data_IF_062661223346
#
_entry.id   IF_062661223346
#
_cell.length_a   1.000
_cell.length_b   1.000
_cell.length_c   1.000
_cell.angle_alpha   90.00
_cell.angle_beta   90.00
_cell.angle_gamma   90.00
#
_symmetry.space_group_name_H-M   'P 1'
#
loop_
_entity.id
_entity.type
_entity.pdbx_description
1 polymer ?
#
# COMPACT_ATOMS: atom_id res chain seq x y z
N UNK A 1 12.46 44.37 -58.78
CA UNK A 1 12.98 44.39 -60.32
C UNK A 1 13.72 42.86 -60.80
N UNK A 2 13.31 41.79 -61.18
CA UNK A 2 12.45 41.10 -62.82
C UNK A 2 12.78 39.79 -62.19
N UNK A 3 11.97 39.11 -63.46
CA UNK A 3 11.54 38.28 -63.02
C UNK A 3 11.89 36.88 -64.22
N UNK A 4 12.36 35.87 -63.05
CA UNK A 4 11.55 34.32 -64.14
C UNK A 4 11.86 34.05 -65.58
N UNK A 5 12.01 32.74 -65.49
CA UNK A 5 11.65 31.83 -66.48
C UNK A 5 11.47 30.43 -66.42
N UNK A 6 11.28 29.11 -66.15
CA UNK A 6 10.76 28.00 -66.01
C UNK A 6 11.05 27.13 -67.21
N UNK A 7 11.99 26.14 -67.48
CA UNK A 7 11.06 24.91 -68.41
C UNK A 7 11.33 23.51 -67.70
N UNK A 8 10.95 22.64 -68.00
CA UNK A 8 10.77 21.29 -67.13
C UNK A 8 11.86 20.55 -67.54
N UNK A 9 11.84 19.28 -66.90
CA UNK A 9 12.24 17.48 -66.99
C UNK A 9 12.00 17.13 -66.10
N UNK A 10 10.79 16.09 -66.70
CA UNK A 10 10.40 14.89 -65.72
C UNK A 10 11.13 13.80 -65.70
N UNK A 11 11.93 13.08 -64.99
CA UNK A 11 12.59 11.78 -65.00
C UNK A 11 12.32 11.17 -63.56
N UNK A 12 11.18 10.48 -63.71
CA UNK A 12 10.24 9.54 -62.61
C UNK A 12 11.24 8.48 -62.06
N UNK A 13 11.63 8.30 -60.49
CA UNK A 13 11.98 7.10 -60.19
C UNK A 13 12.30 7.24 -58.64
N UNK A 14 11.47 6.47 -57.91
CA UNK A 14 11.82 5.57 -56.84
C UNK A 14 11.85 6.19 -55.49
N UNK A 15 10.33 5.95 -54.79
CA UNK A 15 10.52 6.04 -53.64
C UNK A 15 11.11 5.25 -52.45
N UNK A 16 11.78 6.06 -51.61
CA UNK A 16 12.52 5.36 -50.65
C UNK A 16 11.59 5.64 -49.27
N UNK A 17 10.65 5.48 -48.94
CA UNK A 17 10.40 6.06 -47.48
C UNK A 17 11.23 5.01 -46.26
N UNK A 18 12.30 5.59 -45.83
CA UNK A 18 12.79 5.19 -44.68
C UNK A 18 11.77 5.50 -43.70
N UNK A 19 11.14 4.34 -43.36
CA UNK A 19 10.08 4.03 -41.60
C UNK A 19 11.48 4.47 -40.85
N UNK A 20 10.99 5.19 -40.08
CA UNK A 20 11.55 5.65 -38.67
C UNK A 20 10.39 5.12 -37.98
N UNK A 21 11.03 3.35 -37.82
CA UNK A 21 10.45 2.58 -36.48
C UNK A 21 10.96 3.30 -35.17
N UNK A 22 10.21 4.31 -34.26
CA UNK A 22 10.25 4.88 -33.20
C UNK A 22 10.00 3.44 -32.55
N UNK A 23 11.13 2.90 -31.83
CA UNK A 23 10.92 1.64 -31.16
C UNK A 23 9.91 2.30 -30.06
N UNK A 24 8.74 1.54 -29.73
CA UNK A 24 8.81 2.14 -28.36
C UNK A 24 9.64 1.42 -27.32
N UNK A 25 10.11 2.08 -26.79
CA UNK A 25 10.78 1.80 -25.19
C UNK A 25 9.97 0.87 -24.62
N UNK A 26 9.84 -0.15 -23.75
CA UNK A 26 8.95 -0.51 -22.99
C UNK A 26 9.98 -0.06 -21.85
N UNK A 27 9.68 0.64 -21.29
CA UNK A 27 9.88 1.21 -20.27
C UNK A 27 9.49 0.10 -18.93
N UNK A 28 10.23 -1.23 -18.73
CA UNK A 28 10.38 -1.70 -17.23
C UNK A 28 10.47 -1.17 -16.19
N UNK A 29 9.92 -0.51 -15.65
CA UNK A 29 9.88 0.21 -14.29
C UNK A 29 10.57 -1.42 -13.26
N UNK A 30 11.27 -0.82 -12.42
CA UNK A 30 12.14 -2.23 -12.14
C UNK A 30 10.71 -1.99 -10.79
N UNK A 31 10.11 -3.17 -10.55
CA UNK A 31 9.48 -3.55 -9.67
C UNK A 31 10.23 -3.50 -8.61
N UNK A 32 10.66 -2.69 -7.32
CA UNK A 32 11.04 -2.89 -6.51
C UNK A 32 10.68 -3.49 -5.21
N UNK A 33 11.36 -4.94 -5.44
CA UNK A 33 10.98 -6.04 -4.65
C UNK A 33 11.62 -5.85 -3.21
N UNK A 34 10.89 -4.90 -2.48
CA UNK A 34 10.73 -4.57 -1.16
C UNK A 34 11.61 -5.74 -0.27
N UNK A 35 12.63 -5.91 0.03
CA UNK A 35 13.96 -6.54 1.03
C UNK A 35 12.75 -7.24 2.11
N UNK A 36 13.00 -8.59 2.51
CA UNK A 36 12.50 -9.27 4.16
C UNK A 36 11.95 -7.95 4.86
N UNK A 37 11.51 -7.68 4.83
CA UNK A 37 11.67 -6.13 6.30
C UNK A 37 11.15 -5.40 5.53
N UNK A 38 10.58 -4.70 4.82
CA UNK A 38 9.86 -3.48 3.97
C UNK A 38 8.76 -3.75 3.33
N UNK A 39 7.33 -4.20 4.25
CA UNK A 39 6.66 -4.05 3.50
C UNK A 39 5.60 -2.63 3.22
N UNK A 40 4.86 -2.23 1.64
CA UNK A 40 4.37 -1.00 1.96
C UNK A 40 3.01 -1.07 0.88
N UNK A 41 2.25 -0.94 0.69
CA UNK A 41 0.64 -0.93 -0.33
C UNK A 41 0.99 0.41 -0.65
N UNK A 42 1.15 0.93 -1.89
CA UNK A 42 1.91 1.44 -3.01
C UNK A 42 0.60 1.85 -3.80
N UNK A 43 0.03 0.75 -4.64
CA UNK A 43 -0.99 0.57 -5.14
C UNK A 43 -2.48 1.73 -5.04
N UNK A 44 -2.85 1.87 -6.22
CA UNK A 44 -3.55 3.11 -6.06
C UNK A 44 -5.10 2.36 -5.37
N UNK A 45 -5.75 1.51 -5.34
CA UNK A 45 -6.69 0.50 -4.94
C UNK A 45 -5.90 -0.44 -4.28
N UNK A 46 -6.26 -0.64 -2.92
CA UNK A 46 -5.92 -1.91 -2.60
C UNK A 46 -6.95 -2.94 -2.28
N UNK A 47 -6.29 -4.09 -2.28
CA UNK A 47 -7.26 -5.44 -2.05
C UNK A 47 -7.80 -5.80 -0.91
N UNK A 48 -8.49 -6.70 -0.22
CA UNK A 48 -8.30 -7.26 0.91
C UNK A 48 -7.46 -8.15 1.81
N UNK A 49 -6.79 -8.38 -0.03
CA UNK A 49 -5.29 -9.53 0.75
C UNK A 49 -4.12 -8.65 1.47
N UNK A 50 -4.12 -7.04 0.20
CA UNK A 50 -3.06 -6.24 0.51
C UNK A 50 -3.33 -5.72 2.02
N UNK A 51 -4.17 -5.63 2.62
CA UNK A 51 -4.85 -4.63 3.90
C UNK A 51 -4.76 -5.99 5.19
N UNK A 52 -4.81 -7.13 4.76
CA UNK A 52 -4.51 -8.38 5.45
C UNK A 52 -3.21 -8.30 5.90
N UNK A 53 -2.10 -8.52 4.63
CA UNK A 53 -0.71 -8.85 4.42
C UNK A 53 -0.18 -7.47 5.83
N UNK A 54 -1.08 -6.29 5.63
CA UNK A 54 -0.06 -5.06 6.02
C UNK A 54 -0.66 -5.61 7.52
N UNK A 55 -1.84 -5.60 7.90
CA UNK A 55 -2.01 -6.40 9.29
C UNK A 55 -1.51 -7.34 9.66
N UNK A 56 -0.80 -8.62 9.04
CA UNK A 56 0.15 -9.43 9.67
C UNK A 56 1.13 -9.04 9.67
N UNK A 57 2.27 -8.31 8.28
CA UNK A 57 3.58 -7.36 8.48
C UNK A 57 3.69 -6.81 9.83
N UNK A 58 1.96 -5.78 10.10
CA UNK A 58 1.98 -5.28 11.44
C UNK A 58 2.69 -5.86 12.85
N UNK A 59 1.60 -6.75 13.16
CA UNK A 59 1.42 -7.54 14.72
C UNK A 59 1.92 -8.45 14.29
N UNK A 60 2.22 -9.48 13.29
CA UNK A 60 2.86 -11.38 13.42
C UNK A 60 4.05 -11.30 12.94
N UNK A 61 4.80 -10.64 12.49
CA UNK A 61 6.38 -10.45 12.32
C UNK A 61 6.75 -9.49 13.17
N UNK A 62 8.37 -9.57 13.02
CA UNK A 62 9.49 -9.26 14.04
C UNK A 62 10.08 -7.91 13.09
N UNK A 63 9.40 -7.54 12.01
CA UNK A 63 9.61 -6.60 11.33
C UNK A 63 10.34 -4.86 12.41
N UNK A 64 11.19 -4.43 11.71
CA UNK A 64 11.92 -3.23 12.21
C UNK A 64 10.81 -2.35 12.20
N UNK A 65 11.20 -1.54 13.33
CA UNK A 65 10.44 0.08 14.11
C UNK A 65 10.50 0.40 12.95
N UNK A 66 11.16 1.06 12.07
CA UNK A 66 10.95 2.21 11.14
C UNK A 66 10.24 1.27 9.93
N UNK A 67 10.24 -0.04 9.71
CA UNK A 67 9.36 -0.07 8.71
C UNK A 67 7.89 -0.64 9.05
N UNK A 68 7.05 -0.90 10.63
CA UNK A 68 6.29 -0.75 11.09
C UNK A 68 6.16 0.85 11.10
N UNK A 69 6.67 2.06 11.22
CA UNK A 69 6.45 3.14 11.10
C UNK A 69 6.37 3.95 9.89
N UNK A 70 6.71 2.93 8.62
CA UNK A 70 6.57 3.15 7.50
C UNK A 70 4.90 2.76 6.95
N UNK A 71 4.28 1.52 7.80
CA UNK A 71 3.14 1.23 7.19
C UNK A 71 1.79 2.37 7.94
N UNK A 72 1.96 2.76 9.40
CA UNK A 72 1.50 3.51 10.57
C UNK A 72 1.22 5.37 9.88
N UNK A 73 0.00 5.51 10.31
CA UNK A 73 0.10 7.26 10.07
C UNK A 73 0.54 7.75 10.81
N UNK A 74 0.53 7.13 11.84
CA UNK A 74 1.44 8.15 13.31
C UNK A 74 3.09 8.11 13.48
N UNK A 75 3.39 6.98 12.31
CA UNK A 75 5.00 6.49 12.15
C UNK A 75 5.42 5.90 13.39
N UNK A 76 6.70 6.39 13.46
CA UNK A 76 7.50 6.10 15.06
C UNK A 76 6.55 6.15 15.82
N UNK A 77 5.61 6.95 16.54
CA UNK A 77 4.94 7.25 17.79
C UNK A 77 3.93 5.76 17.92
N UNK A 78 3.37 5.84 16.81
CA UNK A 78 2.42 4.58 16.92
C UNK A 78 2.93 3.22 17.05
N UNK A 79 4.74 2.89 17.12
CA UNK A 79 4.59 0.99 16.57
C UNK A 79 5.02 1.01 17.60
N UNK A 80 5.02 1.28 19.18
CA UNK A 80 5.11 0.65 20.24
C UNK A 80 3.72 -0.13 20.06
N UNK A 81 2.36 0.28 19.42
CA UNK A 81 0.96 -0.21 19.39
C UNK A 81 1.49 -1.60 19.00
N UNK A 82 2.02 -1.58 17.64
CA UNK A 82 2.46 -2.42 16.87
C UNK A 82 3.21 -3.85 17.52
N UNK A 83 4.25 -3.50 18.40
CA UNK A 83 5.54 -4.18 18.76
C UNK A 83 4.49 -4.91 20.45
N UNK A 84 3.49 -4.27 21.04
CA UNK A 84 2.99 -4.78 21.89
C UNK A 84 2.20 -5.51 21.64
N UNK A 85 1.01 -5.53 20.54
CA UNK A 85 0.56 -6.30 19.98
C UNK A 85 1.50 -8.22 19.61
N UNK A 86 2.36 -7.94 18.99
CA UNK A 86 3.54 -8.50 18.11
C UNK A 86 4.04 -9.78 19.43
N UNK A 87 4.27 -8.89 20.23
CA UNK A 87 4.75 -9.48 21.83
C UNK A 87 3.77 -9.92 22.39
N UNK A 88 2.14 -9.51 22.44
CA UNK A 88 1.56 -10.56 23.37
C UNK A 88 1.83 -11.77 22.95
N UNK A 89 1.64 -11.93 21.54
CA UNK A 89 1.15 -13.04 20.80
C UNK A 89 -0.62 -13.09 20.55
N UNK A 90 -1.34 -12.90 20.93
CA UNK A 90 -2.72 -12.99 21.36
C UNK A 90 -3.56 -13.19 19.93
N UNK A 91 -3.26 -12.37 19.01
CA UNK A 91 -4.01 -12.82 17.82
C UNK A 91 -2.75 -13.15 16.68
N UNK A 92 -2.14 -14.15 16.88
CA UNK A 92 -1.45 -14.65 15.93
C UNK A 92 -1.12 -16.25 16.42
N UNK A 93 -0.83 -17.18 15.35
CA UNK A 93 -0.82 -18.84 15.87
C UNK A 93 0.23 -19.04 16.84
N UNK A 94 0.27 -19.71 17.69
CA UNK A 94 -1.21 -20.61 17.89
C UNK A 94 -2.09 -20.12 19.13
N UNK A 95 -2.24 -18.90 19.02
CA UNK A 95 -3.01 -18.73 20.25
C UNK A 95 -4.36 -17.53 19.49
N UNK A 96 -4.21 -17.10 18.35
CA UNK A 96 -5.34 -16.43 17.69
C UNK A 96 -4.90 -16.20 15.98
N UNK A 97 -5.78 -15.56 15.48
CA UNK A 97 -5.47 -14.81 14.26
C UNK A 97 -6.46 -13.74 13.95
N UNK A 98 -6.22 -13.16 12.87
CA UNK A 98 -6.46 -11.80 11.95
C UNK A 98 -7.09 -12.35 10.82
N UNK A 99 -8.09 -11.32 10.41
CA UNK A 99 -8.56 -11.61 9.15
C UNK A 99 -9.27 -10.70 8.75
N UNK A 100 -8.53 -9.84 7.50
CA UNK A 100 -9.26 -8.75 6.80
C UNK A 100 -10.46 -9.07 5.85
N UNK A 101 -11.59 -8.84 5.92
CA UNK A 101 -12.79 -9.06 5.07
C UNK A 101 -13.58 -7.73 4.71
N UNK A 102 -14.63 -8.25 3.96
CA UNK A 102 -15.22 -7.05 3.80
C UNK A 102 -16.79 -7.04 4.05
N UNK A 103 -17.64 -5.83 4.54
CA UNK A 103 -17.40 -5.23 3.44
C UNK A 103 -16.11 -4.06 3.11
N UNK A 104 -15.51 -3.45 1.91
CA UNK A 104 -14.84 -3.04 1.78
C UNK A 104 -15.28 -0.87 1.07
N UNK A 105 -14.70 -0.42 1.52
CA UNK A 105 -15.04 1.06 0.84
C UNK A 105 -13.38 1.60 0.20
N UNK A 106 -13.62 2.24 -0.76
CA UNK A 106 -12.53 2.89 -1.34
C UNK A 106 -13.30 4.32 -2.02
N UNK A 107 -12.96 5.62 -0.95
CA UNK A 107 -13.06 6.84 -1.66
C UNK A 107 -11.79 7.73 -1.30
N UNK A 108 -11.14 8.02 -2.60
CA UNK A 108 -10.22 8.62 -2.77
C UNK A 108 -8.77 8.22 -1.86
N UNK A 109 -8.40 8.74 -0.82
CA UNK A 109 -7.22 8.91 0.44
C UNK A 109 -7.85 7.71 1.17
N UNK A 110 -9.09 7.26 1.41
CA UNK A 110 -9.20 6.64 2.36
C UNK A 110 -10.02 5.15 2.40
N UNK A 111 -9.47 4.50 2.56
CA UNK A 111 -9.72 2.74 2.20
C UNK A 111 -10.75 2.44 3.57
N UNK A 112 -11.58 1.90 3.73
CA UNK A 112 -12.24 0.78 5.13
C UNK A 112 -12.45 -1.01 4.85
N UNK A 113 -12.37 -1.19 5.71
CA UNK A 113 -12.49 -3.01 5.89
C UNK A 113 -12.97 -3.51 6.99
N UNK A 114 -13.21 -4.38 7.21
CA UNK A 114 -13.29 -5.18 8.28
C UNK A 114 -12.39 -6.21 9.05
N UNK A 115 -12.06 -5.66 10.20
CA UNK A 115 -10.99 -6.74 11.32
C UNK A 115 -12.32 -7.94 11.85
N UNK A 116 -11.72 -8.63 11.98
CA UNK A 116 -11.88 -10.20 12.99
C UNK A 116 -10.60 -10.60 13.62
N UNK A 117 -10.44 -10.50 14.78
CA UNK A 117 -9.33 -10.87 15.58
C UNK A 117 -9.97 -11.96 16.35
N UNK A 118 -9.15 -12.50 16.69
CA UNK A 118 -9.63 -13.89 17.30
C UNK A 118 -8.41 -14.25 18.71
N UNK A 119 -8.73 -14.73 19.55
CA UNK A 119 -7.65 -14.89 20.87
C UNK A 119 -8.35 -16.21 21.46
N UNK A 120 -7.43 -17.53 21.89
CA UNK A 120 -8.06 -18.65 22.77
C UNK A 120 -8.81 -17.72 23.98
N UNK A 121 -9.79 -17.92 24.33
CA UNK A 121 -10.43 -17.76 25.71
C UNK A 121 -11.02 -16.62 25.64
N UNK A 122 -10.97 -15.85 24.56
CA UNK A 122 -11.57 -14.53 24.54
C UNK A 122 -12.92 -14.25 23.38
N UNK A 123 -13.65 -13.28 23.53
CA UNK A 123 -14.39 -12.52 22.56
C UNK A 123 -13.75 -12.82 20.86
N UNK A 124 -13.93 -12.77 20.05
CA UNK A 124 -13.77 -12.05 18.79
C UNK A 124 -13.99 -10.61 19.29
N UNK A 125 -12.94 -10.07 18.40
CA UNK A 125 -12.66 -8.77 18.16
C UNK A 125 -13.40 -8.38 16.83
N UNK A 126 -14.24 -7.78 16.65
CA UNK A 126 -15.02 -6.87 14.92
C UNK A 126 -15.02 -5.58 15.20
N UNK A 127 -14.32 -5.13 14.31
CA UNK A 127 -14.15 -3.42 13.98
C UNK A 127 -14.14 -2.90 12.49
N UNK A 128 -14.42 -2.02 12.42
CA UNK A 128 -13.84 -1.37 11.08
C UNK A 128 -12.57 -0.77 10.75
N UNK A 129 -11.61 -1.31 10.13
CA UNK A 129 -10.76 -0.55 9.94
C UNK A 129 -10.18 0.71 8.80
N UNK A 130 -9.61 1.50 9.19
CA UNK A 130 -9.43 2.61 8.41
C UNK A 130 -7.68 2.89 7.90
N UNK A 131 -7.39 3.24 6.66
CA UNK A 131 -6.22 3.42 6.08
C UNK A 131 -6.48 4.42 5.39
N UNK A 132 -5.48 4.93 5.24
CA UNK A 132 -5.01 6.88 4.54
C UNK A 132 -4.08 6.74 4.02
N UNK A 133 -4.17 7.16 2.75
CA UNK A 133 -3.01 7.08 1.45
C UNK A 133 -2.34 8.45 1.74
N UNK A 134 -0.99 8.14 1.96
CA UNK A 134 -0.29 9.16 2.45
C UNK A 134 1.10 9.17 1.96
N UNK A 135 1.48 10.29 1.21
CA UNK A 135 2.77 10.19 0.02
C UNK A 135 2.60 8.75 -0.90
N UNK A 136 1.59 8.94 -1.10
CA UNK A 136 1.18 7.18 -2.33
C UNK A 136 1.64 5.83 -1.58
N UNK A 137 1.56 5.68 0.13
CA UNK A 137 1.24 4.83 0.59
C UNK A 137 0.00 4.43 1.79
N UNK A 138 -0.33 3.92 1.59
CA UNK A 138 -1.67 3.26 2.24
C UNK A 138 -1.00 3.11 3.82
N UNK A 139 -1.67 3.56 4.74
CA UNK A 139 -1.23 3.75 5.99
C UNK A 139 -2.26 3.31 6.88
N UNK A 140 -2.24 2.47 7.96
CA UNK A 140 -3.12 2.26 8.94
C UNK A 140 -3.24 3.70 9.81
N UNK A 141 -4.38 3.70 10.12
CA UNK A 141 -4.83 4.95 10.42
C UNK A 141 -4.82 5.38 11.60
N UNK A 142 -4.87 6.62 12.38
CA UNK A 142 -4.09 6.62 14.22
C UNK A 142 -5.75 6.45 14.62
N UNK A 143 -6.97 6.84 14.40
CA UNK A 143 -8.22 6.80 14.97
C UNK A 143 -8.49 4.42 14.59
N UNK A 144 -7.93 3.97 13.74
CA UNK A 144 -8.03 2.41 13.82
C UNK A 144 -6.99 2.19 14.60
N UNK A 145 -5.98 2.66 14.71
CA UNK A 145 -5.22 1.81 15.83
C UNK A 145 -5.61 2.49 17.41
N UNK A 146 -6.23 3.81 17.60
CA UNK A 146 -6.25 4.32 18.71
C UNK A 146 -7.91 3.00 19.59
N UNK A 147 -8.69 2.75 18.35
CA UNK A 147 -10.05 1.55 18.08
C UNK A 147 -9.23 0.30 19.19
N UNK A 148 -8.04 -0.23 18.27
CA UNK A 148 -7.52 -1.41 18.82
C UNK A 148 -6.85 -1.34 20.22
N UNK A 149 -6.27 -0.21 20.50
CA UNK A 149 -6.06 0.01 21.92
C UNK A 149 -7.21 -0.55 22.98
N UNK A 150 -7.76 0.46 23.08
CA UNK A 150 -9.15 0.64 23.92
C UNK A 150 -10.08 -1.12 23.53
N UNK A 151 -10.23 -1.44 22.28
CA UNK A 151 -10.34 -2.65 22.51
C UNK A 151 -9.83 -4.24 23.35
N UNK A 152 -8.71 -3.97 23.31
CA UNK A 152 -7.28 -5.10 23.65
C UNK A 152 -7.15 -4.44 24.97
N UNK A 153 -7.30 -3.08 26.01
CA UNK A 153 -7.70 -2.67 27.14
C UNK A 153 -6.18 -1.89 27.29
N UNK A 154 -5.59 -1.68 26.10
CA UNK A 154 -4.36 -1.16 26.37
C UNK A 154 -4.16 0.15 27.11
N UNK A 155 -3.61 0.25 28.38
CA UNK A 155 -3.81 1.75 29.12
C UNK A 155 -3.08 2.42 28.36
N UNK A 156 -2.77 3.03 27.12
CA UNK A 156 -1.59 3.75 26.33
C UNK A 156 -2.84 4.89 25.87
N UNK A 157 -2.44 6.37 25.67
CA UNK A 157 -2.89 6.89 25.46
C UNK A 157 -2.98 7.62 23.91
N UNK A 158 -3.60 7.88 22.69
CA UNK A 158 -3.58 7.56 21.32
C UNK A 158 -3.67 9.47 20.80
N UNK A 159 -2.16 9.86 21.69
CA UNK A 159 -1.46 10.58 21.27
C UNK A 159 -0.28 10.68 20.44
N UNK A 160 -0.44 10.21 18.87
CA UNK A 160 0.36 9.72 17.64
C UNK A 160 0.23 11.25 16.75
#
# INVERSE_FOLDING_TARGET
>A
MKSLNIVAGVVSSITAVTMVTTGASVVNSPVASAAPGDFLITKEVPTLDDLHDQVVFLIETPASDEAKAANMEGGMRAVVVAQTLYNSGLFRPPIGSNQISGPETHDGNVHTAMLRSKSAGRPDLVARVVWKRIDGVWKLSNSSVCEGIKAVGLSMACDF
#
